data_IF_445190768837
#
_entry.id   IF_445190768837
#
_cell.length_a   1.000
_cell.length_b   1.000
_cell.length_c   1.000
_cell.angle_alpha   90.00
_cell.angle_beta   90.00
_cell.angle_gamma   90.00
#
_symmetry.space_group_name_H-M   'P 1'
#
loop_
_entity.id
_entity.type
_entity.pdbx_description
1 polymer ?
#
# COMPACT_ATOMS: atom_id res chain seq x y z
N UNK A 1 15.92 19.71 4.85
CA UNK A 1 14.73 19.15 5.42
C UNK A 1 15.18 18.31 6.19
N UNK A 2 14.43 17.41 7.59
CA UNK A 2 15.40 16.79 8.56
C UNK A 2 14.65 15.69 8.75
N UNK A 3 14.77 14.15 7.69
CA UNK A 3 13.86 13.00 7.75
C UNK A 3 14.85 12.57 8.83
N UNK A 4 14.03 11.28 9.86
CA UNK A 4 14.30 10.85 10.51
C UNK A 4 13.91 9.32 10.16
N UNK A 5 15.47 8.48 10.31
CA UNK A 5 15.59 6.83 10.37
C UNK A 5 14.96 6.74 8.77
N UNK A 6 14.94 5.32 8.45
CA UNK A 6 14.62 4.94 7.09
C UNK A 6 13.53 5.73 6.30
N UNK A 7 14.00 6.06 5.07
CA UNK A 7 12.51 6.70 4.48
C UNK A 7 11.77 5.81 3.23
N UNK A 8 10.72 5.60 3.29
CA UNK A 8 10.34 4.37 1.85
C UNK A 8 9.19 5.52 1.25
N UNK A 9 9.99 5.26 -0.11
CA UNK A 9 8.98 5.89 -0.80
C UNK A 9 7.85 4.72 -2.00
N UNK A 10 6.64 4.83 -1.98
CA UNK A 10 6.13 4.14 -3.41
C UNK A 10 6.50 4.46 -4.42
N UNK A 11 6.85 3.54 -5.28
CA UNK A 11 7.80 3.84 -7.10
C UNK A 11 6.34 4.89 -8.08
N UNK A 12 4.91 4.53 -7.70
CA UNK A 12 4.77 5.28 -7.93
C UNK A 12 4.58 7.17 -7.90
N UNK A 13 5.36 7.52 -6.28
CA UNK A 13 5.64 8.45 -5.87
C UNK A 13 7.06 8.85 -6.53
N UNK A 14 7.88 8.45 -7.33
CA UNK A 14 9.06 8.62 -7.95
C UNK A 14 9.29 10.35 -7.83
N UNK A 15 8.31 11.06 -8.20
CA UNK A 15 8.89 12.38 -8.36
C UNK A 15 7.52 13.33 -7.48
N UNK A 16 7.48 12.59 -6.53
CA UNK A 16 6.74 13.64 -5.37
C UNK A 16 7.89 13.92 -4.09
N UNK A 17 7.28 15.48 -4.25
CA UNK A 17 8.62 15.56 -2.57
C UNK A 17 7.86 15.36 -1.65
N UNK A 18 8.50 14.88 -0.22
CA UNK A 18 8.30 13.87 0.43
C UNK A 18 8.21 14.69 1.82
N UNK A 19 7.26 14.80 2.72
CA UNK A 19 7.31 15.58 4.02
C UNK A 19 7.02 14.53 5.20
N UNK A 20 7.82 14.20 6.24
CA UNK A 20 7.67 13.57 7.43
C UNK A 20 6.63 13.76 7.92
N UNK A 21 5.55 13.64 8.38
CA UNK A 21 4.51 13.88 9.37
C UNK A 21 4.71 13.35 10.96
N UNK A 22 4.76 11.99 10.31
CA UNK A 22 4.78 10.80 11.50
C UNK A 22 6.16 10.25 11.34
N UNK A 23 6.36 9.41 12.74
CA UNK A 23 7.89 8.35 12.71
C UNK A 23 7.10 6.95 12.79
N UNK A 24 7.33 6.36 12.27
CA UNK A 24 7.49 4.69 12.20
C UNK A 24 5.37 4.51 11.27
N UNK A 25 5.37 2.90 11.95
CA UNK A 25 3.89 2.59 11.78
C UNK A 25 3.11 2.24 13.12
N UNK A 26 1.75 2.91 13.03
CA UNK A 26 1.25 2.57 14.57
C UNK A 26 0.83 1.13 14.82
N UNK A 27 0.97 0.40 13.41
CA UNK A 27 1.01 -1.52 13.69
C UNK A 27 2.46 -1.39 14.13
N UNK A 28 3.36 -1.37 13.56
CA UNK A 28 4.59 -1.99 13.35
C UNK A 28 4.83 -3.48 13.93
N UNK A 29 3.80 -4.24 13.88
CA UNK A 29 3.98 -5.75 14.53
C UNK A 29 3.48 -6.97 13.34
N UNK A 30 3.55 -6.24 12.28
CA UNK A 30 3.18 -7.43 10.82
C UNK A 30 4.58 -7.76 10.80
N UNK A 31 4.03 -9.63 11.05
CA UNK A 31 5.29 -10.52 10.80
C UNK A 31 5.83 -10.10 9.62
N UNK A 32 5.80 -10.03 8.50
CA UNK A 32 6.59 -9.73 7.19
C UNK A 32 7.13 -8.54 6.88
N UNK A 33 7.21 -7.49 8.05
CA UNK A 33 7.44 -6.49 7.79
C UNK A 33 8.60 -5.80 8.63
N UNK A 34 9.79 -5.30 8.36
CA UNK A 34 10.64 -4.79 8.96
C UNK A 34 10.59 -3.04 8.87
N UNK A 35 10.21 -2.35 7.85
CA UNK A 35 10.20 -1.08 7.88
C UNK A 35 10.44 -0.12 8.52
N UNK A 36 9.61 -0.38 9.45
CA UNK A 36 9.38 0.42 10.98
C UNK A 36 9.97 -0.30 11.75
N UNK A 37 10.66 -1.01 12.30
CA UNK A 37 11.22 -1.78 13.44
C UNK A 37 12.01 -1.04 14.09
N UNK A 38 12.95 -0.02 13.50
CA UNK A 38 13.95 0.85 13.92
C UNK A 38 13.20 2.04 14.76
N UNK A 39 12.05 2.28 14.99
CA UNK A 39 11.41 3.25 14.55
C UNK A 39 9.87 3.41 15.75
N UNK A 40 9.72 4.31 16.44
CA UNK A 40 8.59 4.14 17.49
C UNK A 40 7.66 5.34 16.94
N UNK A 41 6.22 4.63 17.04
CA UNK A 41 5.23 5.45 16.23
C UNK A 41 5.16 6.99 16.79
N UNK A 42 5.17 7.78 16.46
CA UNK A 42 4.93 9.30 16.83
C UNK A 42 4.77 10.74 16.00
N UNK A 43 3.44 11.18 16.02
CA UNK A 43 3.64 12.26 15.14
C UNK A 43 4.98 13.65 15.40
N UNK A 44 5.66 13.86 14.38
CA UNK A 44 6.03 15.18 14.54
C UNK A 44 5.12 16.05 15.40
N UNK A 45 6.37 16.93 15.68
CA UNK A 45 6.00 18.87 15.90
C UNK A 45 5.18 19.36 15.15
N UNK A 46 4.15 20.07 14.84
CA UNK A 46 4.01 20.89 13.27
C UNK A 46 5.11 21.72 13.19
N UNK A 47 5.71 22.80 14.27
CA UNK A 47 6.85 23.54 13.67
C UNK A 47 7.84 22.80 13.41
N UNK A 48 8.35 21.90 13.07
CA UNK A 48 9.69 20.99 12.51
C UNK A 48 9.42 20.52 11.19
N UNK A 49 7.65 20.17 10.81
CA UNK A 49 7.36 20.26 10.20
C UNK A 49 6.98 21.56 9.09
N UNK A 50 6.87 22.52 9.75
CA UNK A 50 6.35 23.93 9.13
C UNK A 50 7.77 24.07 8.44
N UNK A 51 8.68 24.13 9.40
CA UNK A 51 10.49 24.72 8.92
C UNK A 51 10.92 23.34 7.63
N UNK A 52 10.44 22.20 7.60
CA UNK A 52 10.87 21.43 6.41
C UNK A 52 9.92 21.95 5.34
N UNK A 53 8.76 22.19 5.62
CA UNK A 53 7.94 23.01 4.16
C UNK A 53 8.06 24.20 4.02
N UNK A 54 9.06 24.75 4.49
CA UNK A 54 9.33 26.16 3.92
C UNK A 54 11.00 26.22 3.39
N UNK A 55 11.55 25.04 4.34
CA UNK A 55 12.51 25.00 3.31
C UNK A 55 12.86 24.46 2.68
N UNK A 56 11.93 23.32 1.91
CA UNK A 56 11.63 22.82 0.35
C UNK A 56 11.17 23.40 -0.28
N UNK A 57 10.16 24.77 -0.33
CA UNK A 57 9.79 26.04 -1.00
C UNK A 57 11.21 26.82 -1.05
N UNK A 58 11.81 26.61 -0.51
CA UNK A 58 13.45 27.70 -0.59
C UNK A 58 14.29 26.76 -2.14
N UNK A 59 13.78 25.18 -1.64
CA UNK A 59 15.00 24.36 -2.76
C UNK A 59 14.00 23.85 -4.27
N UNK A 60 13.17 23.90 -3.43
CA UNK A 60 12.04 23.50 -5.26
C UNK A 60 10.87 24.76 -5.04
N UNK A 61 11.15 25.11 -6.63
CA UNK A 61 11.08 26.85 -6.64
C UNK A 61 9.38 26.10 -7.56
N UNK A 62 9.09 24.76 -7.55
CA UNK A 62 7.54 24.33 -7.96
C UNK A 62 7.07 23.03 -8.17
N UNK A 63 6.57 22.64 -6.68
CA UNK A 63 6.30 21.17 -7.06
C UNK A 63 4.59 20.95 -6.95
N UNK A 64 4.60 19.77 -7.65
CA UNK A 64 2.86 19.50 -8.57
C UNK A 64 2.54 18.39 -7.55
N UNK A 65 3.17 17.47 -6.48
CA UNK A 65 2.81 16.19 -6.13
C UNK A 65 3.76 16.08 -4.58
N UNK A 66 3.24 16.19 -3.40
CA UNK A 66 3.29 16.25 -2.51
C UNK A 66 2.75 14.45 -1.80
N UNK A 67 3.95 13.66 -0.99
CA UNK A 67 3.60 12.46 -0.09
C UNK A 67 3.58 12.60 1.21
N UNK A 68 3.22 12.38 1.76
CA UNK A 68 3.11 12.47 3.32
C UNK A 68 3.55 11.14 3.95
N UNK A 69 4.54 11.21 4.54
CA UNK A 69 5.36 9.76 4.85
C UNK A 69 5.42 9.39 6.01
N UNK A 70 6.22 8.15 6.16
CA UNK A 70 5.97 6.93 7.33
C UNK A 70 4.93 5.92 7.42
N UNK A 71 4.99 5.17 8.34
CA UNK A 71 4.32 3.95 8.26
C UNK A 71 2.80 4.21 8.38
N UNK A 72 1.99 5.35 8.91
CA UNK A 72 0.83 5.46 8.73
C UNK A 72 0.32 7.13 9.15
N UNK A 73 -0.16 7.72 8.57
CA UNK A 73 -0.72 8.91 8.51
C UNK A 73 -1.90 9.19 8.85
N UNK A 74 -2.19 8.62 8.34
CA UNK A 74 -3.89 8.91 8.19
C UNK A 74 -4.14 8.56 9.58
N UNK A 75 -3.75 8.13 10.83
CA UNK A 75 -3.92 7.87 11.89
C UNK A 75 -4.18 8.88 12.90
N UNK A 76 -3.20 9.67 12.17
CA UNK A 76 -3.50 11.47 13.42
C UNK A 76 -4.92 11.77 13.12
N UNK A 77 -4.91 12.66 14.46
CA UNK A 77 -5.79 13.68 14.61
C UNK A 77 -6.48 14.29 13.09
N UNK A 78 -7.17 14.63 12.94
CA UNK A 78 -7.94 15.35 12.00
C UNK A 78 -8.03 16.66 11.54
N UNK A 79 -7.70 17.47 13.23
CA UNK A 79 -7.26 18.41 13.42
C UNK A 79 -5.67 18.80 13.27
N UNK A 80 -5.08 17.86 13.01
CA UNK A 80 -3.36 18.29 12.77
C UNK A 80 -3.29 17.98 11.31
N UNK A 81 -3.98 17.29 10.93
CA UNK A 81 -3.42 16.94 9.60
C UNK A 81 -4.17 18.28 8.70
N UNK A 82 -5.57 18.73 9.39
CA UNK A 82 -5.70 19.91 8.07
C UNK A 82 -4.50 21.07 8.50
N UNK A 83 -4.39 20.91 10.06
CA UNK A 83 -3.02 22.23 9.90
C UNK A 83 -1.39 21.88 9.09
N UNK A 84 -1.37 20.96 8.96
CA UNK A 84 -0.38 20.68 7.99
C UNK A 84 -0.45 20.33 6.56
N UNK A 85 -1.81 19.96 5.95
CA UNK A 85 -2.32 20.29 4.96
C UNK A 85 -2.61 21.60 4.51
N UNK A 86 -3.25 22.95 5.38
CA UNK A 86 -3.74 23.74 4.84
C UNK A 86 -2.13 25.08 4.65
N UNK A 87 -1.06 24.30 5.89
CA UNK A 87 0.24 24.41 5.16
C UNK A 87 0.85 24.30 4.38
N UNK A 88 0.84 23.45 3.42
CA UNK A 88 1.30 22.93 2.24
C UNK A 88 0.65 23.71 1.58
N UNK A 89 -0.70 23.86 1.42
CA UNK A 89 -1.40 24.77 0.38
C UNK A 89 -1.00 26.40 0.16
N UNK A 90 -1.01 26.53 1.09
CA UNK A 90 -0.27 28.02 1.93
C UNK A 90 1.19 28.33 0.73
N UNK A 91 1.89 27.37 1.39
CA UNK A 91 3.48 27.61 0.67
C UNK A 91 3.56 26.66 -0.88
N UNK A 92 2.37 25.94 -1.29
CA UNK A 92 2.83 25.21 -2.76
C UNK A 92 1.65 25.90 -3.30
N UNK A 93 0.99 26.86 -3.56
CA UNK A 93 -0.70 26.80 -4.41
C UNK A 93 -0.81 26.40 -5.55
N UNK A 94 0.61 25.91 -6.21
CA UNK A 94 0.67 25.06 -7.77
C UNK A 94 0.49 23.90 -7.34
N UNK A 95 0.12 23.44 -5.83
CA UNK A 95 -0.23 21.71 -6.28
C UNK A 95 -1.13 21.44 -6.00
N UNK A 96 -0.72 20.03 -7.46
CA UNK A 96 -2.04 19.27 -7.97
C UNK A 96 -2.03 18.03 -7.33
N UNK A 97 -1.49 17.21 -6.51
CA UNK A 97 -1.94 15.96 -5.34
C UNK A 97 -1.45 16.26 -4.35
N UNK A 98 -2.04 15.68 -3.62
CA UNK A 98 -1.42 15.15 -2.05
C UNK A 98 -1.91 14.02 -2.06
N UNK A 99 -1.01 13.20 -1.49
CA UNK A 99 -1.12 11.57 -0.90
C UNK A 99 -0.25 11.28 0.33
N UNK A 100 -0.83 10.19 1.13
CA UNK A 100 -0.40 9.34 2.54
C UNK A 100 -0.70 8.16 2.46
N UNK A 101 0.20 7.69 2.99
CA UNK A 101 0.03 6.14 3.82
C UNK A 101 -1.18 6.46 4.60
N UNK A 102 -1.71 5.38 4.77
CA UNK A 102 -3.09 5.14 5.37
C UNK A 102 -2.77 3.46 5.68
N UNK A 103 -4.00 2.94 7.14
CA UNK A 103 -4.95 2.07 6.48
C UNK A 103 -6.66 2.04 6.76
N UNK A 104 -7.26 0.99 6.34
CA UNK A 104 -8.85 1.04 6.33
C UNK A 104 -9.06 1.28 7.28
N UNK A 105 -8.79 0.91 8.84
CA UNK A 105 -8.86 1.49 9.72
C UNK A 105 -8.67 2.63 10.31
N UNK A 106 -8.03 3.54 9.73
CA UNK A 106 -8.10 4.99 10.15
C UNK A 106 -9.09 5.91 9.46
N UNK A 107 -9.95 5.29 8.14
CA UNK A 107 -11.00 6.03 7.72
C UNK A 107 -12.40 5.18 8.91
N UNK A 108 -12.28 4.12 9.52
CA UNK A 108 -13.32 3.54 10.22
C UNK A 108 -13.25 4.71 11.79
N UNK A 109 -12.59 5.51 11.78
CA UNK A 109 -12.02 5.70 13.24
C UNK A 109 -12.40 7.76 13.06
N UNK A 110 -12.49 8.00 12.13
CA UNK A 110 -12.94 9.60 12.06
C UNK A 110 -14.48 9.18 11.21
N UNK A 111 -14.76 10.39 11.49
CA UNK A 111 -16.13 10.63 11.19
C UNK A 111 -15.87 11.08 9.43
N UNK A 112 -16.93 10.61 8.64
CA UNK A 112 -17.16 11.11 6.94
C UNK A 112 -16.97 12.60 6.93
N UNK A 113 -17.50 13.08 7.74
CA UNK A 113 -17.77 14.37 7.74
C UNK A 113 -16.26 15.56 8.03
N UNK A 114 -15.09 14.23 8.63
CA UNK A 114 -13.84 14.81 8.84
C UNK A 114 -13.15 14.73 7.59
N UNK A 115 -13.62 13.45 7.45
CA UNK A 115 -12.73 12.91 5.63
C UNK A 115 -13.38 13.69 4.56
N UNK A 116 -14.38 15.10 4.90
CA UNK A 116 -14.60 15.81 3.33
C UNK A 116 -13.50 16.82 4.09
N UNK A 117 -13.92 17.06 5.34
CA UNK A 117 -13.02 18.32 5.57
C UNK A 117 -11.63 18.09 4.90
N UNK A 118 -11.26 16.76 5.32
CA UNK A 118 -9.84 16.51 4.70
C UNK A 118 -9.70 16.62 3.09
N UNK A 119 -10.99 16.40 2.32
CA UNK A 119 -10.25 16.16 1.17
C UNK A 119 -10.74 17.51 0.65
N UNK A 120 -11.51 18.21 0.96
CA UNK A 120 -11.42 20.02 0.99
C UNK A 120 -10.57 20.46 1.20
N UNK A 121 -9.38 20.30 2.31
CA UNK A 121 -8.23 21.04 2.44
C UNK A 121 -7.21 20.15 1.50
N UNK A 122 -7.62 19.37 0.52
CA UNK A 122 -6.51 19.06 -0.39
C UNK A 122 -6.23 18.21 -0.49
N UNK A 123 -6.52 16.74 0.63
CA UNK A 123 -5.56 15.58 0.36
C UNK A 123 -6.27 14.54 -0.25
N UNK A 124 -5.74 13.81 -1.38
CA UNK A 124 -6.49 13.24 -2.67
C UNK A 124 -6.60 12.61 -2.70
N UNK A 125 -5.46 11.41 -2.37
CA UNK A 125 -5.45 10.07 -1.45
C UNK A 125 -5.05 9.51 -0.93
N UNK A 126 -5.13 7.89 -0.58
CA UNK A 126 -4.31 7.62 0.17
C UNK A 126 -3.94 6.02 -0.09
N UNK A 127 -2.81 5.61 0.14
CA UNK A 127 -1.58 4.23 0.31
C UNK A 127 -2.55 3.33 1.35
N UNK A 128 -3.16 2.56 1.10
CA UNK A 128 -3.79 1.56 1.88
C UNK A 128 -2.93 0.07 1.89
N UNK A 129 -2.29 -0.05 2.69
CA UNK A 129 -2.14 -1.66 2.70
C UNK A 129 -2.51 -2.44 3.82
N UNK A 130 -3.77 -3.01 2.76
CA UNK A 130 -4.40 -4.41 2.53
C UNK A 130 -3.71 -5.18 2.59
N UNK A 131 -2.61 -5.97 2.33
CA UNK A 131 -1.53 -7.11 2.11
C UNK A 131 -2.56 -8.31 1.91
N UNK A 132 -3.72 -8.32 2.43
CA UNK A 132 -4.89 -9.72 2.32
C UNK A 132 -6.13 -9.73 2.34
N UNK A 133 -7.29 -10.23 1.58
CA UNK A 133 -9.00 -10.52 1.69
C UNK A 133 -8.82 -11.61 2.88
N UNK A 134 -7.75 -11.99 2.99
CA UNK A 134 -8.02 -13.83 3.60
C UNK A 134 -7.72 -13.15 4.87
N UNK A 135 -8.94 -13.48 6.21
CA UNK A 135 -8.92 -13.43 7.33
C UNK A 135 -7.88 -14.58 8.10
N UNK A 136 -7.97 -15.37 7.73
CA UNK A 136 -6.83 -16.25 8.49
C UNK A 136 -5.42 -15.84 8.21
N UNK A 137 -5.05 -15.39 6.70
CA UNK A 137 -3.38 -14.88 6.40
C UNK A 137 -3.38 -13.27 6.68
N UNK A 138 -4.75 -12.30 7.20
CA UNK A 138 -4.32 -11.00 8.40
C UNK A 138 -4.14 -11.29 9.54
N UNK A 139 -4.32 -12.68 9.82
CA UNK A 139 -4.47 -12.53 11.91
C UNK A 139 -2.94 -13.47 11.99
N UNK A 140 -2.43 -13.99 10.83
CA UNK A 140 -1.37 -14.92 10.82
C UNK A 140 -0.33 -13.86 10.75
N UNK A 141 -0.18 -13.02 9.86
CA UNK A 141 0.41 -11.88 9.89
C UNK A 141 -0.01 -10.59 10.62
N UNK A 142 -0.54 -10.75 11.60
CA UNK A 142 -0.96 -9.85 12.72
C UNK A 142 -1.34 -8.30 12.06
N UNK A 143 -1.97 -8.18 10.93
CA UNK A 143 -2.49 -7.02 10.42
C UNK A 143 -3.66 -6.20 10.92
N UNK A 144 -3.79 -6.87 12.33
CA UNK A 144 -5.12 -6.30 13.12
C UNK A 144 -6.47 -5.51 11.94
N UNK A 145 -6.84 -6.32 10.82
CA UNK A 145 -7.47 -6.12 10.26
C UNK A 145 -8.84 -7.25 9.93
N UNK A 146 -10.09 -6.75 9.60
CA UNK A 146 -10.91 -7.73 9.11
C UNK A 146 -11.56 -7.35 7.78
N UNK A 147 -12.28 -8.71 7.12
CA UNK A 147 -12.64 -7.61 6.09
C UNK A 147 -14.00 -6.70 6.24
N UNK A 148 -14.57 -7.14 6.94
CA UNK A 148 -15.91 -5.99 7.88
C UNK A 148 -15.43 -4.82 7.48
N UNK A 149 -14.22 -4.82 8.19
CA UNK A 149 -13.42 -3.49 8.50
C UNK A 149 -13.13 -2.74 7.35
N UNK A 150 -12.23 -3.25 6.75
CA UNK A 150 -11.96 -3.06 5.33
C UNK A 150 -12.52 -2.45 4.59
N UNK A 151 -13.92 -3.18 4.26
CA UNK A 151 -15.11 -3.17 3.62
C UNK A 151 -15.40 -1.32 4.62
N UNK A 152 -15.54 -1.47 5.57
CA UNK A 152 -16.78 0.05 5.79
C UNK A 152 -15.17 1.44 5.78
N UNK A 153 -14.29 0.60 6.34
CA UNK A 153 -13.27 2.13 5.57
C UNK A 153 -12.86 2.42 4.56
N UNK A 154 -13.43 1.27 3.44
CA UNK A 154 -13.39 1.90 2.12
C UNK A 154 -14.59 2.36 1.43
N UNK A 155 -15.42 2.07 2.11
CA UNK A 155 -17.10 2.50 2.29
C UNK A 155 -17.18 4.62 2.44
N UNK A 156 -16.32 4.49 3.70
CA UNK A 156 -15.87 5.90 4.47
C UNK A 156 -15.06 6.98 3.35
N UNK A 157 -14.01 6.08 2.83
CA UNK A 157 -13.02 6.92 2.08
C UNK A 157 -14.08 7.55 0.63
N UNK A 158 -14.31 6.47 0.16
CA UNK A 158 -15.48 6.47 -1.09
C UNK A 158 -16.90 7.93 -0.53
N UNK A 159 -17.30 7.62 -0.08
CA UNK A 159 -17.90 8.88 0.38
C UNK A 159 -17.81 10.14 0.66
N UNK A 160 -16.67 10.18 1.35
CA UNK A 160 -15.41 11.63 1.45
C UNK A 160 -14.97 11.72 0.16
N UNK A 161 -14.86 11.04 -1.31
CA UNK A 161 -13.99 11.53 -1.99
C UNK A 161 -12.61 11.54 -2.10
N UNK A 162 -12.19 10.76 -1.30
CA UNK A 162 -10.50 10.29 -1.15
C UNK A 162 -10.53 9.48 -1.68
N UNK A 163 -9.53 9.31 -2.82
CA UNK A 163 -9.18 7.88 -3.66
C UNK A 163 -8.25 6.94 -3.33
N UNK A 164 -8.17 5.87 -3.49
CA UNK A 164 -7.76 4.45 -2.45
C UNK A 164 -6.56 3.69 -3.75
N UNK A 165 -5.31 3.91 -3.16
CA UNK A 165 -4.47 2.83 -3.64
C UNK A 165 -4.56 1.62 -2.68
N UNK A 166 -5.19 0.87 -2.81
CA UNK A 166 -4.68 -0.65 -2.55
C UNK A 166 -3.67 -1.31 -2.32
N UNK A 167 -3.01 -1.48 -1.65
CA UNK A 167 -1.70 -2.51 -2.06
C UNK A 167 -1.84 -4.29 -1.42
N UNK A 168 -1.23 -5.15 -1.85
CA UNK A 168 -1.61 -6.41 -1.13
C UNK A 168 -0.24 -7.60 -1.76
N UNK A 169 0.11 -8.16 -1.39
CA UNK A 169 0.93 -9.50 -1.94
C UNK A 169 0.52 -10.80 -1.95
N UNK A 170 1.54 -10.66 -3.01
CA UNK A 170 0.82 -12.37 -3.80
C UNK A 170 2.28 -12.99 -2.89
N UNK A 171 1.63 -14.46 -2.84
CA UNK A 171 2.24 -15.55 -2.13
C UNK A 171 2.31 -15.27 -0.65
N UNK A 172 1.28 -14.33 0.11
CA UNK A 172 1.62 -14.11 1.44
C UNK A 172 0.49 -14.73 2.48
N UNK A 173 0.05 -16.04 1.71
CA UNK A 173 -0.69 -17.42 2.03
C UNK A 173 0.44 -17.98 2.07
N UNK A 174 1.11 -18.44 1.79
CA UNK A 174 2.08 -19.43 1.84
C UNK A 174 1.49 -20.70 0.87
N UNK A 175 2.27 -21.17 0.33
CA UNK A 175 1.90 -22.48 -0.43
C UNK A 175 0.77 -23.09 0.19
N UNK A 176 0.50 -23.30 0.70
CA UNK A 176 -0.83 -24.01 1.56
C UNK A 176 -2.37 -23.37 1.85
N UNK A 177 -2.19 -21.80 1.58
CA UNK A 177 -3.47 -20.97 1.39
C UNK A 177 -3.50 -19.84 0.40
N UNK A 178 -2.31 -20.58 -1.03
CA UNK A 178 -2.47 -19.50 -1.81
C UNK A 178 -3.48 -19.18 -2.68
N UNK A 179 -4.23 -20.46 -2.84
CA UNK A 179 -5.51 -20.29 -3.44
C UNK A 179 -6.87 -18.80 -2.70
N UNK A 180 -7.12 -19.85 -1.25
CA UNK A 180 -7.86 -18.99 -0.68
C UNK A 180 -7.69 -17.39 -0.21
N UNK A 181 -6.82 -17.24 -0.22
CA UNK A 181 -5.58 -15.99 -0.27
C UNK A 181 -6.35 -15.12 -1.41
N UNK A 182 -5.82 -15.09 -2.59
CA UNK A 182 -6.63 -14.64 -3.57
C UNK A 182 -8.24 -14.68 -3.83
N UNK A 183 -8.70 -15.62 -3.79
CA UNK A 183 -10.37 -15.40 -4.22
C UNK A 183 -10.86 -14.72 -3.03
N UNK A 184 -10.17 -14.56 -1.71
CA UNK A 184 -10.95 -13.86 -0.82
C UNK A 184 -10.34 -12.49 -1.29
N UNK A 185 -8.76 -11.86 -1.43
CA UNK A 185 -8.67 -11.03 -1.82
C UNK A 185 -9.75 -10.23 -3.05
N UNK A 186 -9.61 -11.27 -4.46
CA UNK A 186 -10.82 -10.52 -4.95
C UNK A 186 -12.14 -10.20 -4.60
N UNK A 187 -12.14 -11.19 -3.93
CA UNK A 187 -14.06 -11.10 -3.27
C UNK A 187 -13.99 -9.67 -2.79
N UNK A 188 -12.84 -9.28 -1.59
CA UNK A 188 -12.55 -7.80 -1.13
C UNK A 188 -12.64 -6.50 -2.10
N UNK A 189 -11.56 -6.77 -2.99
CA UNK A 189 -11.66 -5.87 -4.12
C UNK A 189 -12.80 -5.54 -5.12
N UNK A 190 -13.77 -6.67 -5.31
CA UNK A 190 -14.83 -6.08 -6.04
C UNK A 190 -15.88 -5.56 -5.39
N UNK A 191 -16.00 -5.91 -3.69
CA UNK A 191 -16.57 -5.31 -3.07
C UNK A 191 -16.14 -3.30 -2.46
N UNK A 192 -15.18 -3.94 -2.51
CA UNK A 192 -14.61 -2.01 -2.08
C UNK A 192 -13.62 -1.10 -3.38
N UNK A 193 -13.98 -1.98 -4.53
CA UNK A 193 -13.36 -1.22 -5.89
C UNK A 193 -12.31 0.25 -5.58
N UNK A 194 -10.88 -0.11 -5.27
CA UNK A 194 -10.38 1.27 -5.13
C UNK A 194 -10.14 1.81 -6.19
N UNK A 195 -9.97 3.27 -6.24
CA UNK A 195 -9.45 3.84 -7.75
C UNK A 195 -8.11 2.93 -8.21
N UNK A 196 -7.30 2.49 -7.23
CA UNK A 196 -5.77 1.73 -7.85
C UNK A 196 -5.54 0.90 -7.00
N UNK A 197 -4.67 -0.18 -7.56
CA UNK A 197 -4.24 -1.13 -6.77
C UNK A 197 -2.67 -1.69 -6.95
N UNK A 198 -2.10 -1.91 -5.94
CA UNK A 198 -0.46 -2.76 -6.18
C UNK A 198 -0.25 -3.58 -5.66
N UNK A 199 -0.48 -5.03 -6.54
CA UNK A 199 -0.45 -5.81 -6.19
C UNK A 199 1.68 -6.41 -5.95
N UNK A 200 1.94 -6.36 -5.01
CA UNK A 200 3.72 -7.02 -4.92
C UNK A 200 3.70 -8.30 -4.77
N UNK A 201 4.65 -9.09 -5.30
CA UNK A 201 5.38 -10.57 -4.72
C UNK A 201 5.67 -10.46 -2.99
N UNK A 202 5.45 -11.51 -2.31
CA UNK A 202 6.26 -11.26 -0.77
C UNK A 202 7.51 -11.77 -0.77
N UNK A 203 8.22 -10.62 -0.69
CA UNK A 203 9.63 -10.83 -0.25
C UNK A 203 10.03 -10.79 1.17
N UNK A 204 11.31 -12.32 1.61
CA UNK A 204 11.22 -12.48 3.05
C UNK A 204 12.31 -10.85 3.50
N UNK A 205 12.03 -10.60 4.28
CA UNK A 205 13.07 -9.31 5.14
C UNK A 205 13.73 -10.32 6.14
N UNK A 206 15.04 -9.79 6.01
CA UNK A 206 16.04 -10.28 6.87
C UNK A 206 15.65 -9.78 8.71
N UNK A 207 15.77 -10.64 9.60
CA UNK A 207 15.49 -10.25 10.99
C UNK A 207 14.06 -10.26 11.71
N UNK A 208 12.92 -10.75 10.29
CA UNK A 208 10.87 -10.79 10.80
C UNK A 208 10.79 -12.27 11.43
N UNK A 209 9.89 -12.13 11.75
CA UNK A 209 9.06 -13.01 12.09
C UNK A 209 8.65 -14.29 11.16
N UNK A 210 8.27 -13.55 10.02
CA UNK A 210 7.88 -14.54 8.93
C UNK A 210 9.38 -15.11 8.52
N UNK A 211 10.87 -14.60 8.29
CA UNK A 211 12.35 -15.00 8.17
C UNK A 211 12.35 -16.51 9.16
N UNK A 212 11.85 -16.30 10.13
CA UNK A 212 12.19 -17.41 11.37
C UNK A 212 10.99 -18.31 10.94
N UNK A 213 9.92 -17.81 10.64
CA UNK A 213 9.10 -19.17 10.35
C UNK A 213 8.94 -19.73 9.16
N UNK A 214 9.64 -18.96 7.88
CA UNK A 214 10.32 -20.25 6.68
C UNK A 214 11.87 -21.19 7.22
N UNK A 215 12.69 -20.10 7.83
CA UNK A 215 13.51 -20.98 8.47
C UNK A 215 13.34 -22.20 9.18
N UNK A 216 12.35 -22.21 9.96
CA UNK A 216 11.94 -23.46 10.55
C UNK A 216 10.96 -24.10 10.17
N UNK A 217 10.47 -24.02 8.81
CA UNK A 217 9.50 -24.76 7.77
C UNK A 217 8.17 -24.41 8.48
N UNK A 218 8.23 -23.31 9.50
CA UNK A 218 6.45 -23.43 9.57
C UNK A 218 5.85 -22.56 8.86
N UNK A 219 6.46 -21.69 7.85
CA UNK A 219 5.50 -20.86 6.82
C UNK A 219 6.45 -21.46 5.38
N UNK A 220 5.78 -22.24 4.36
CA UNK A 220 6.53 -22.61 3.01
C UNK A 220 5.97 -21.49 2.24
N UNK A 221 6.71 -20.98 2.05
CA UNK A 221 6.71 -19.86 0.74
C UNK A 221 6.18 -20.77 -0.75
N UNK A 222 5.22 -19.95 -1.16
CA UNK A 222 4.00 -20.08 -2.48
C UNK A 222 5.35 -20.03 -3.48
N UNK A 223 5.12 -21.02 -4.74
CA UNK A 223 6.52 -21.57 -5.22
C UNK A 223 5.43 -20.17 -7.06
N UNK A 224 6.61 -20.07 -7.47
CA UNK A 224 6.60 -18.89 -8.28
C UNK A 224 5.04 -19.36 -9.03
N UNK A 225 4.73 -20.48 -9.93
CA UNK A 225 3.52 -20.86 -10.49
C UNK A 225 2.72 -20.54 -9.47
N UNK A 226 2.45 -20.86 -7.95
CA UNK A 226 1.51 -20.17 -7.23
C UNK A 226 1.03 -18.98 -7.31
N UNK A 227 2.24 -18.05 -7.32
CA UNK A 227 1.68 -16.43 -7.89
C UNK A 227 1.79 -16.16 -8.77
N UNK A 228 1.90 -16.61 -9.82
CA UNK A 228 1.11 -16.65 -11.39
C UNK A 228 -0.47 -17.20 -11.52
N UNK A 229 -0.40 -18.11 -10.92
CA UNK A 229 -1.70 -18.32 -10.44
C UNK A 229 -2.75 -17.44 -9.95
N UNK A 230 -1.99 -16.70 -8.81
CA UNK A 230 -2.94 -16.37 -7.96
C UNK A 230 -3.58 -14.67 -8.82
N UNK A 231 -2.02 -14.17 -9.51
CA UNK A 231 -2.28 -13.04 -10.34
C UNK A 231 -3.47 -13.03 -11.54
N UNK A 232 -2.93 -14.52 -11.93
CA UNK A 232 -4.35 -15.04 -13.16
C UNK A 232 -5.51 -14.90 -12.70
N UNK A 233 -5.58 -15.57 -11.60
CA UNK A 233 -7.14 -15.80 -11.09
C UNK A 233 -7.71 -14.13 -10.80
N UNK A 234 -6.98 -13.29 -10.31
CA UNK A 234 -6.74 -11.90 -9.76
C UNK A 234 -8.09 -11.28 -11.07
N UNK A 235 -6.68 -11.25 -12.69
CA UNK A 235 -6.94 -10.44 -13.70
C UNK A 235 -8.37 -11.04 -14.63
N UNK A 236 -8.36 -12.71 -13.95
CA UNK A 236 -9.96 -13.19 -14.64
C UNK A 236 -10.80 -12.85 -13.75
N UNK A 237 -11.02 -12.71 -12.26
CA UNK A 237 -12.19 -12.44 -11.24
C UNK A 237 -12.45 -11.21 -10.97
N UNK A 238 -11.54 -9.81 -11.08
CA UNK A 238 -11.89 -8.85 -11.05
C UNK A 238 -12.77 -7.69 -12.03
N UNK A 239 -13.63 -7.30 -11.68
CA UNK A 239 -15.27 -6.58 -12.03
C UNK A 239 -15.18 -5.38 -12.14
N UNK A 240 -14.23 -4.57 -12.03
CA UNK A 240 -14.43 -2.77 -11.29
C UNK A 240 -13.02 -2.19 -12.31
N UNK A 241 -13.72 -1.01 -12.41
CA UNK A 241 -12.46 0.04 -12.62
C UNK A 241 -11.54 0.57 -12.39
N UNK A 242 -10.43 -0.08 -12.55
CA UNK A 242 -9.11 0.71 -11.62
C UNK A 242 -8.07 0.69 -12.46
N UNK A 243 -6.84 1.42 -12.02
CA UNK A 243 -5.62 1.36 -12.34
C UNK A 243 -4.88 0.14 -11.57
N UNK A 244 -4.10 -0.55 -12.21
CA UNK A 244 -3.26 -1.82 -11.59
C UNK A 244 -1.93 -1.19 -12.49
N UNK A 245 -0.92 -1.16 -10.85
CA UNK A 245 0.26 -1.01 -10.11
C UNK A 245 0.80 -2.55 -10.32
N UNK A 246 0.88 -3.31 -10.66
CA UNK A 246 1.67 -4.81 -10.50
C UNK A 246 3.21 -4.62 -10.97
N UNK A 247 3.36 -3.82 -11.39
CA UNK A 247 4.78 -3.28 -12.22
C UNK A 247 5.80 -3.37 -11.15
N UNK A 248 5.67 -3.51 -10.03
CA UNK A 248 7.00 -4.07 -8.83
C UNK A 248 7.71 -4.84 -8.96
N UNK A 249 9.26 -4.24 -8.37
CA UNK A 249 10.41 -4.84 -9.06
C UNK A 249 10.25 -6.50 -9.08
N UNK A 250 9.74 -7.04 -7.98
CA UNK A 250 9.78 -8.42 -7.23
C UNK A 250 8.49 -9.13 -8.10
N UNK A 251 7.82 -8.66 -9.02
CA UNK A 251 6.55 -9.66 -9.75
C UNK A 251 7.29 -10.11 -10.29
N UNK A 252 6.75 -11.26 -10.98
CA UNK A 252 7.29 -12.01 -12.02
C UNK A 252 7.05 -11.41 -13.68
N UNK A 253 5.54 -11.16 -13.61
CA UNK A 253 4.71 -10.60 -14.91
C UNK A 253 4.72 -8.92 -14.20
N UNK A 254 5.39 -8.24 -14.76
CA UNK A 254 5.53 -6.88 -14.72
C UNK A 254 4.34 -6.14 -15.50
N UNK A 255 3.28 -5.30 -15.27
CA UNK A 255 2.59 -5.14 -15.93
C UNK A 255 2.48 -3.88 -14.92
N UNK A 256 1.48 -3.37 -15.75
CA UNK A 256 0.41 -1.75 -15.38
C UNK A 256 -0.28 -1.13 -16.75
N UNK A 257 -1.57 -0.91 -16.34
CA UNK A 257 -2.62 0.15 -16.92
C UNK A 257 -3.80 0.04 -16.64
N UNK A 258 -4.82 0.87 -17.39
CA UNK A 258 -6.00 1.17 -16.90
C UNK A 258 -6.82 -0.86 -16.87
N UNK A 259 -7.49 -0.97 -15.70
CA UNK A 259 -8.21 -2.30 -16.03
C UNK A 259 -10.10 -1.50 -16.12
N UNK A 260 -10.71 -2.37 -16.77
CA UNK A 260 -10.53 -3.75 -17.36
C UNK A 260 -10.05 -3.36 -19.09
N UNK A 261 -9.63 -2.25 -19.22
CA UNK A 261 -8.88 -1.65 -20.59
C UNK A 261 -7.65 -2.63 -21.17
N UNK A 262 -6.60 -3.35 -19.91
CA UNK A 262 -5.95 -3.61 -20.52
C UNK A 262 -5.73 -5.32 -20.28
N UNK A 263 -6.71 -5.98 -19.57
CA UNK A 263 -7.25 -7.23 -19.74
C UNK A 263 -6.90 -8.18 -19.97
N UNK A 264 -7.30 -7.99 -21.42
CA UNK A 264 -7.03 -9.16 -22.40
C UNK A 264 -5.15 -9.17 -22.42
N UNK A 265 -5.01 -7.90 -22.23
CA UNK A 265 -3.10 -8.00 -22.70
C UNK A 265 -2.50 -9.09 -21.47
N UNK A 266 -3.16 -8.57 -20.12
CA UNK A 266 -2.65 -9.18 -18.89
C UNK A 266 -2.41 -10.62 -18.73
N UNK A 267 -3.97 -10.75 -19.54
CA UNK A 267 -4.32 -12.34 -19.24
C UNK A 267 -3.38 -12.72 -20.52
N UNK A 268 -2.97 -12.53 -21.26
CA UNK A 268 -2.46 -12.87 -22.87
C UNK A 268 -0.56 -13.26 -21.91
N UNK A 269 -0.37 -12.36 -21.97
CA UNK A 269 1.17 -12.07 -20.80
C UNK A 269 1.34 -13.45 -19.36
N UNK A 270 0.44 -13.25 -18.62
CA UNK A 270 0.65 -14.10 -17.32
C UNK A 270 0.36 -15.73 -18.10
N UNK A 271 -0.51 -15.83 -19.08
CA UNK A 271 -0.26 -17.26 -19.77
C UNK A 271 0.69 -17.78 -20.16
N UNK A 272 1.65 -16.67 -20.71
CA UNK A 272 2.88 -16.57 -21.75
C UNK A 272 3.70 -16.70 -20.80
N UNK A 273 3.96 -16.81 -19.76
CA UNK A 273 5.05 -16.35 -18.23
C UNK A 273 4.65 -17.45 -17.63
N UNK A 274 3.12 -18.16 -17.57
CA UNK A 274 2.81 -19.75 -16.82
C UNK A 274 3.59 -20.77 -17.81
N UNK A 275 3.22 -20.52 -19.14
CA UNK A 275 3.87 -21.50 -19.74
C UNK A 275 5.58 -21.83 -20.29
N UNK A 276 5.78 -20.38 -20.10
CA UNK A 276 7.25 -20.69 -20.95
C UNK A 276 8.46 -19.74 -19.46
N UNK A 277 7.97 -19.28 -18.48
CA UNK A 277 9.34 -18.65 -17.59
C UNK A 277 9.71 -19.78 -16.90
N UNK A 278 11.20 -19.79 -16.87
CA UNK A 278 12.03 -20.81 -16.28
C UNK A 278 11.64 -20.73 -14.89
N UNK A 279 11.17 -19.86 -14.44
CA UNK A 279 11.04 -19.48 -13.16
C UNK A 279 9.78 -20.69 -12.10
N UNK A 280 8.77 -20.88 -13.32
CA UNK A 280 7.78 -21.67 -12.68
C UNK A 280 8.53 -22.84 -12.33
N UNK A 281 9.48 -23.58 -12.82
CA UNK A 281 10.52 -24.97 -12.45
C UNK A 281 10.44 -24.91 -10.82
N UNK A 282 10.87 -23.65 -10.21
CA UNK A 282 11.54 -23.26 -8.82
C UNK A 282 10.29 -23.63 -7.70
N UNK A 283 11.00 -23.97 -6.82
CA UNK A 283 10.01 -24.07 -5.60
C UNK A 283 9.46 -22.98 -5.25
N UNK A 284 10.83 -22.21 -5.05
CA UNK A 284 10.81 -20.84 -4.04
C UNK A 284 10.84 -19.41 -5.41
N UNK A 285 10.66 -18.70 -5.25
CA UNK A 285 10.59 -17.03 -5.69
C UNK A 285 11.91 -16.41 -5.31
N UNK A 286 12.72 -15.81 -6.00
CA UNK A 286 13.52 -15.43 -5.64
C UNK A 286 13.46 -13.41 -5.39
N UNK A 287 13.81 -12.93 -4.36
CA UNK A 287 12.94 -11.82 -4.51
C UNK A 287 13.86 -10.72 -3.45
N UNK A 288 13.89 -9.48 -3.59
CA UNK A 288 15.06 -8.66 -3.21
C UNK A 288 14.17 -8.00 -1.80
N UNK A 289 14.95 -7.86 -0.40
CA UNK A 289 14.47 -7.11 0.41
C UNK A 289 14.24 -5.80 0.03
N UNK A 290 13.60 -4.76 0.50
CA UNK A 290 13.41 -3.39 0.21
C UNK A 290 14.42 -2.65 1.16
#
# INVERSE_FOLDING_TARGET
>A
MNYEGKVYRPWMEANSLLIQVSIGCSNNNCTFCDMFTDKKFRRRSFEDISKDIEEARRVYPSVKSIFLIDGNVMVLKTEFLLQVVTKIKETFPELERLALYSEYNDFRRKTVDQLKQLKEAGVDMAYVGLESGNSVVLENIKKKMTFEQAVEGAAKAKEAGIEVLASFIFGLGGKYRSKEHIEETVRLLNIIKPEQIAPMALAIQPGTELEREVNAGEFVQASPMQILEEEKYLLENMDFETYYWGDHGNNISPMRGPFPNAKDAFINEINKEIETNPVTKNEILETNPW
#
